data_IF_000356038188
#
_entry.id   IF_000356038188
#
_cell.length_a   1.000
_cell.length_b   1.000
_cell.length_c   1.000
_cell.angle_alpha   90.00
_cell.angle_beta   90.00
_cell.angle_gamma   90.00
#
_symmetry.space_group_name_H-M   'P 1'
#
loop_
_entity.id
_entity.type
_entity.pdbx_description
1 polymer ?
#
# COMPACT_ATOMS: atom_id res chain seq x y z
N UNK A 1 31.41 -43.20 3.21
CA UNK A 1 32.46 -42.05 2.19
C UNK A 1 32.91 -41.24 2.92
N UNK A 2 34.34 -41.04 3.44
CA UNK A 2 34.37 -39.52 3.82
C UNK A 2 33.80 -38.27 3.31
N UNK A 3 33.35 -37.27 4.00
CA UNK A 3 33.42 -36.23 3.29
C UNK A 3 34.95 -35.46 2.74
N UNK A 4 34.94 -35.18 1.46
CA UNK A 4 35.98 -34.40 1.23
C UNK A 4 36.21 -32.95 1.39
N UNK A 5 37.08 -32.89 3.02
CA UNK A 5 37.63 -31.21 3.05
C UNK A 5 37.56 -30.35 1.55
N UNK A 6 36.46 -29.40 1.38
CA UNK A 6 36.99 -28.46 0.25
C UNK A 6 38.08 -27.51 1.00
N UNK A 7 39.11 -26.70 0.23
CA UNK A 7 39.80 -25.65 0.63
C UNK A 7 39.59 -24.09 -0.06
N UNK A 8 38.22 -24.07 -0.17
CA UNK A 8 37.61 -23.02 -0.70
C UNK A 8 37.67 -22.18 0.00
N UNK A 9 37.35 -20.56 0.39
CA UNK A 9 36.89 -19.45 0.89
C UNK A 9 36.20 -18.69 0.11
N UNK A 10 35.14 -19.15 -0.43
CA UNK A 10 34.10 -18.19 -1.22
C UNK A 10 34.11 -16.69 -0.14
N UNK A 11 34.56 -15.77 -1.31
CA UNK A 11 33.67 -14.20 -0.63
C UNK A 11 32.56 -13.75 -0.55
N UNK A 12 31.74 -13.82 0.41
CA UNK A 12 30.84 -13.26 0.79
C UNK A 12 30.45 -11.18 1.07
N UNK A 13 29.74 -10.78 -0.26
CA UNK A 13 29.87 -9.58 0.11
C UNK A 13 29.16 -8.90 1.08
N UNK A 14 29.26 -7.87 1.78
CA UNK A 14 28.14 -7.54 2.50
C UNK A 14 27.16 -6.65 1.75
N UNK A 15 26.16 -7.20 2.25
CA UNK A 15 24.64 -6.24 1.57
C UNK A 15 23.91 -5.15 2.63
N UNK A 16 24.57 -3.81 2.28
CA UNK A 16 24.21 -2.73 2.85
C UNK A 16 22.73 -2.16 2.96
N UNK A 17 22.30 -1.83 4.32
CA UNK A 17 20.67 -1.28 4.59
C UNK A 17 20.41 -0.14 3.77
N UNK A 18 21.32 0.49 2.61
CA UNK A 18 21.22 1.31 1.54
C UNK A 18 21.41 0.81 0.28
N UNK A 19 21.48 -0.51 0.27
CA UNK A 19 21.28 -1.32 -1.20
C UNK A 19 20.43 -0.70 -2.62
N UNK A 20 19.50 -0.82 -1.80
CA UNK A 20 18.19 -0.11 -2.64
C UNK A 20 18.37 1.31 -3.14
N UNK A 21 19.43 2.13 -2.54
CA UNK A 21 20.03 3.40 -3.52
C UNK A 21 20.96 3.25 -4.37
N UNK A 22 21.42 2.40 -4.65
CA UNK A 22 22.38 2.38 -6.06
C UNK A 22 22.19 2.20 -7.43
N UNK A 23 20.59 1.49 -7.90
CA UNK A 23 19.75 1.55 -8.40
C UNK A 23 18.37 1.90 -8.51
N UNK A 24 18.56 3.38 -9.49
CA UNK A 24 16.72 3.09 -10.26
C UNK A 24 16.20 2.44 -10.19
N UNK A 25 16.02 1.57 -10.15
CA UNK A 25 14.89 -0.09 -10.64
C UNK A 25 14.64 -0.05 -8.97
N UNK A 26 15.61 -0.62 -7.96
CA UNK A 26 15.28 -0.56 -6.94
C UNK A 26 14.66 0.65 -5.56
N UNK A 27 15.04 1.51 -6.28
CA UNK A 27 14.35 3.22 -6.13
C UNK A 27 12.95 2.82 -6.57
N UNK A 28 12.82 2.72 -7.22
CA UNK A 28 11.33 2.39 -7.87
C UNK A 28 10.43 1.92 -7.07
N UNK A 29 11.15 -0.18 -6.73
CA UNK A 29 10.80 -0.83 -5.92
C UNK A 29 10.02 -0.24 -4.88
N UNK A 30 11.49 0.36 -3.94
CA UNK A 30 11.28 0.80 -2.54
C UNK A 30 9.84 1.79 -2.56
N UNK A 31 9.78 2.44 -3.77
CA UNK A 31 8.43 3.92 -3.89
C UNK A 31 7.34 3.21 -3.81
N UNK A 32 7.56 2.21 -4.86
CA UNK A 32 6.19 1.26 -4.68
C UNK A 32 5.87 0.63 -3.55
N UNK A 33 6.46 -0.07 -2.84
CA UNK A 33 5.93 -0.76 -1.48
C UNK A 33 6.22 0.26 -0.16
N UNK A 34 6.17 1.35 -0.26
CA UNK A 34 6.44 2.48 0.25
C UNK A 34 4.56 3.38 0.31
N UNK A 35 4.31 2.88 -1.14
CA UNK A 35 2.95 2.88 -1.20
C UNK A 35 1.97 2.29 0.25
N UNK A 36 2.30 1.31 0.59
CA UNK A 36 1.62 0.78 2.06
C UNK A 36 1.70 1.73 3.54
N UNK A 37 2.38 2.31 3.85
CA UNK A 37 2.31 3.60 4.59
C UNK A 37 1.12 4.25 4.48
N UNK A 38 0.75 5.23 2.89
CA UNK A 38 0.24 5.81 3.00
C UNK A 38 -1.38 5.60 3.38
N UNK A 39 -1.82 4.13 2.29
CA UNK A 39 -2.58 2.80 2.38
C UNK A 39 -3.28 2.82 3.84
N UNK A 40 -2.09 2.53 4.59
CA UNK A 40 -2.27 2.46 6.37
C UNK A 40 -2.44 3.62 6.96
N UNK A 41 -2.47 4.81 6.70
CA UNK A 41 -2.89 6.08 6.76
C UNK A 41 -3.97 6.37 6.36
N UNK A 42 -4.61 6.21 5.08
CA UNK A 42 -5.92 6.35 5.04
C UNK A 42 -6.74 5.40 5.40
N UNK A 43 -6.43 3.96 5.91
CA UNK A 43 -7.27 2.89 6.62
C UNK A 43 -7.85 3.19 7.60
N UNK A 44 -6.69 4.05 8.48
CA UNK A 44 -6.57 4.35 10.14
C UNK A 44 -7.86 5.97 9.73
N UNK A 45 -7.60 6.91 9.14
CA UNK A 45 -8.19 7.59 8.81
C UNK A 45 -9.80 7.39 8.59
N UNK A 46 -10.20 6.35 8.23
CA UNK A 46 -11.37 6.06 7.54
C UNK A 46 -12.64 5.55 8.59
N UNK A 47 -11.17 4.65 9.17
CA UNK A 47 -11.47 3.68 10.27
C UNK A 47 -12.08 4.71 11.72
N UNK A 48 -11.13 6.19 11.87
CA UNK A 48 -11.54 6.94 13.11
C UNK A 48 -12.87 7.29 12.72
N UNK A 49 -12.90 7.88 11.32
CA UNK A 49 -14.73 8.76 10.79
C UNK A 49 -15.72 7.44 11.04
N UNK A 50 -15.52 6.25 10.89
CA UNK A 50 -16.20 5.62 11.04
C UNK A 50 -16.52 5.63 12.87
N UNK A 51 -15.54 4.85 13.24
CA UNK A 51 -16.00 5.25 14.70
C UNK A 51 -16.29 6.50 15.42
N UNK A 52 -16.29 7.72 15.31
CA UNK A 52 -16.79 8.91 15.68
C UNK A 52 -18.19 8.64 15.09
N UNK A 53 -18.58 8.45 13.86
CA UNK A 53 -19.97 8.16 13.41
C UNK A 53 -20.43 7.62 14.39
N UNK A 54 -19.83 6.25 14.73
CA UNK A 54 -20.48 5.18 15.26
C UNK A 54 -21.06 5.58 16.98
N UNK A 55 -20.32 6.81 17.45
CA UNK A 55 -20.27 7.85 18.91
C UNK A 55 -21.90 8.65 18.78
N UNK A 56 -22.05 8.68 17.33
CA UNK A 56 -22.72 9.64 17.45
C UNK A 56 -24.63 9.19 17.88
N UNK A 57 -25.54 10.04 18.36
CA UNK A 57 -26.93 10.18 18.86
C UNK A 57 -27.46 10.03 17.99
N UNK A 58 -28.04 9.10 16.97
CA UNK A 58 -28.82 9.50 15.69
C UNK A 58 -30.29 8.80 16.47
N UNK A 59 -30.78 8.18 17.33
CA UNK A 59 -31.81 7.63 17.81
C UNK A 59 -32.45 8.79 18.66
N UNK A 60 -32.34 10.01 19.32
CA UNK A 60 -32.76 11.01 19.76
C UNK A 60 -33.66 11.42 18.76
N UNK A 61 -34.99 11.54 18.84
CA UNK A 61 -35.88 12.32 17.72
C UNK A 61 -35.40 13.70 17.65
N UNK A 62 -34.22 14.24 18.15
CA UNK A 62 -33.90 15.82 17.69
C UNK A 62 -32.43 15.76 17.37
N UNK A 63 -32.32 15.36 16.18
CA UNK A 63 -31.13 15.75 16.01
C UNK A 63 -30.64 16.91 15.59
N UNK A 64 -29.89 17.22 17.20
CA UNK A 64 -28.90 18.38 16.91
C UNK A 64 -27.43 18.67 16.76
N UNK A 65 -27.07 19.61 16.73
CA UNK A 65 -25.43 19.83 16.36
C UNK A 65 -24.52 19.03 17.36
N UNK A 66 -25.40 19.11 18.85
CA UNK A 66 -24.33 17.88 20.29
C UNK A 66 -24.52 16.59 19.57
N UNK A 67 -25.57 16.25 19.09
CA UNK A 67 -25.67 14.77 18.87
C UNK A 67 -25.05 13.87 17.83
N UNK A 68 -24.48 15.04 16.92
CA UNK A 68 -23.52 14.84 15.62
C UNK A 68 -21.83 15.27 16.01
N UNK A 69 -21.86 15.85 17.26
CA UNK A 69 -20.44 16.33 17.23
C UNK A 69 -19.19 15.52 17.63
N UNK A 70 -19.01 14.75 17.37
CA UNK A 70 -18.05 13.38 17.17
C UNK A 70 -17.57 13.40 15.60
N UNK A 71 -18.61 13.68 14.90
CA UNK A 71 -18.27 13.09 13.76
C UNK A 71 -18.52 14.78 12.95
N UNK A 72 -18.15 15.69 13.25
CA UNK A 72 -18.76 16.81 12.89
C UNK A 72 -17.20 17.27 12.93
N UNK A 73 -16.83 17.10 14.52
CA UNK A 73 -15.47 17.31 14.59
C UNK A 73 -14.65 16.54 13.72
N UNK A 74 -14.40 15.28 12.96
CA UNK A 74 -13.75 14.76 12.21
C UNK A 74 -13.61 15.58 10.82
N UNK A 75 -14.77 15.53 10.54
CA UNK A 75 -15.38 16.48 9.09
C UNK A 75 -14.46 18.15 8.83
N UNK A 76 -14.81 18.94 10.16
CA UNK A 76 -14.66 19.80 10.12
C UNK A 76 -13.65 20.47 10.84
N UNK A 77 -12.91 20.12 11.22
CA UNK A 77 -11.42 20.20 12.15
C UNK A 77 -10.48 19.09 11.91
N UNK A 78 -10.50 17.97 11.61
CA UNK A 78 -9.60 16.95 11.02
C UNK A 78 -9.72 16.52 9.80
N UNK A 79 -10.62 16.58 9.11
CA UNK A 79 -10.47 16.84 7.20
C UNK A 79 -10.23 18.17 7.01
N UNK A 80 -10.54 19.29 7.55
CA UNK A 80 -10.55 20.36 7.44
C UNK A 80 -9.25 20.80 7.26
N UNK A 81 -8.28 19.98 8.05
CA UNK A 81 -7.03 20.43 8.53
C UNK A 81 -6.10 20.54 6.58
N UNK A 82 -5.41 21.84 6.50
CA UNK A 82 -4.89 21.88 5.22
C UNK A 82 -4.10 20.96 5.06
N UNK A 83 -2.90 20.49 6.05
CA UNK A 83 -2.06 18.83 6.19
C UNK A 83 -2.66 17.93 6.06
N UNK A 84 -3.84 17.88 6.43
CA UNK A 84 -4.44 16.54 6.21
C UNK A 84 -5.20 16.26 4.59
N UNK A 85 -5.67 17.30 4.74
CA UNK A 85 -6.05 17.27 2.83
C UNK A 85 -4.82 17.33 2.29
N UNK A 86 -3.58 17.76 2.21
CA UNK A 86 -2.33 17.59 1.21
C UNK A 86 -1.73 16.10 1.74
N UNK A 87 -2.13 15.18 2.60
CA UNK A 87 -1.34 14.23 2.80
C UNK A 87 -2.42 13.17 2.26
N UNK A 88 -3.86 13.38 1.95
CA UNK A 88 -4.95 13.12 1.72
C UNK A 88 -4.79 13.09 -0.18
N UNK A 89 -4.40 14.32 -0.59
CA UNK A 89 -4.10 13.91 -2.35
C UNK A 89 -2.76 13.63 -2.01
N UNK A 90 -1.67 13.67 -1.18
CA UNK A 90 -0.29 12.55 -1.67
C UNK A 90 -0.79 10.97 -1.93
N UNK A 91 -1.69 10.61 -0.96
CA UNK A 91 -2.34 8.94 -0.76
C UNK A 91 -2.95 8.86 -1.31
N UNK A 92 -3.42 10.22 -2.36
CA UNK A 92 -4.44 9.46 -3.49
C UNK A 92 -3.89 9.49 -4.53
N UNK A 93 -2.39 9.71 -5.03
CA UNK A 93 -1.58 9.79 -5.81
C UNK A 93 -0.85 8.93 -5.78
N UNK A 94 -0.44 8.64 -4.28
CA UNK A 94 -0.10 7.07 -4.12
C UNK A 94 -0.83 5.32 -4.69
N UNK A 95 -2.03 5.95 -4.02
CA UNK A 95 -2.81 4.68 -4.01
C UNK A 95 -2.93 4.46 -5.96
N UNK A 96 -3.18 5.32 -6.68
CA UNK A 96 -3.34 5.78 -8.20
C UNK A 96 -1.79 4.59 -9.21
N UNK A 97 -0.52 5.52 -8.28
CA UNK A 97 0.55 4.83 -8.68
C UNK A 97 0.83 2.87 -8.15
N UNK A 98 0.13 2.70 -6.86
CA UNK A 98 -0.46 1.32 -6.72
C UNK A 98 -0.56 0.84 -7.41
N UNK A 99 -2.36 1.18 -8.13
CA UNK A 99 -3.03 0.42 -8.42
C UNK A 99 -2.37 0.27 -10.36
N UNK A 100 -1.45 1.14 -10.88
CA UNK A 100 -0.54 0.79 -12.01
C UNK A 100 -0.12 0.01 -12.09
N UNK A 101 0.98 -0.57 -11.11
CA UNK A 101 1.88 -0.72 -10.62
C UNK A 101 1.26 -2.55 -10.14
N UNK A 102 0.59 -2.85 -9.77
CA UNK A 102 -0.44 -3.63 -9.03
C UNK A 102 -0.74 -4.29 -10.33
N UNK A 103 -1.42 -3.92 -11.24
CA UNK A 103 -2.18 -4.32 -12.34
C UNK A 103 -1.03 -4.84 -13.74
N UNK A 104 -0.14 -4.07 -13.55
CA UNK A 104 1.05 -4.72 -14.48
C UNK A 104 1.61 -5.74 -13.90
N UNK A 105 1.73 -6.46 -12.58
CA UNK A 105 2.10 -7.35 -11.70
C UNK A 105 1.78 -8.71 -11.53
N UNK A 106 -0.04 -8.53 -11.20
CA UNK A 106 -0.79 -9.23 -10.92
C UNK A 106 -1.05 -10.25 -12.09
N UNK A 107 -1.21 -9.89 -13.25
CA UNK A 107 -1.08 -10.75 -14.79
C UNK A 107 -0.33 -11.59 -14.68
N UNK A 108 1.02 -11.91 -14.36
CA UNK A 108 2.03 -12.28 -14.12
C UNK A 108 1.88 -13.60 -13.29
N UNK A 109 1.47 -13.67 -12.14
CA UNK A 109 0.77 -14.91 -11.29
C UNK A 109 0.12 -15.49 -11.66
N UNK A 110 -0.75 -15.19 -12.97
CA UNK A 110 -1.52 -16.34 -13.15
C UNK A 110 -0.64 -16.61 -14.62
N UNK A 111 -1.38 -17.98 -14.43
CA UNK A 111 -1.18 -18.71 -16.22
C UNK A 111 -2.60 -18.97 -17.05
N UNK A 112 -2.55 -18.21 -18.14
CA UNK A 112 -4.24 -19.12 -18.54
C UNK A 112 -3.70 -19.44 -19.84
N UNK A 113 -4.36 -20.54 -20.26
CA UNK A 113 -3.63 -21.66 -21.39
C UNK A 113 -4.64 -21.16 -22.53
N UNK A 114 -4.87 -20.25 -23.45
CA UNK A 114 -5.70 -19.84 -24.46
C UNK A 114 -6.43 -21.46 -25.64
N UNK A 115 -5.58 -22.46 -25.18
CA UNK A 115 -5.09 -23.89 -26.10
C UNK A 115 -5.38 -24.71 -25.06
N UNK A 116 -5.93 -25.98 -25.24
CA UNK A 116 -5.77 -27.40 -24.56
C UNK A 116 -4.40 -27.93 -25.19
N UNK A 117 -4.29 -27.60 -26.32
CA UNK A 117 -3.04 -28.11 -27.10
C UNK A 117 -1.76 -27.56 -27.02
N UNK A 118 -1.66 -26.67 -26.21
CA UNK A 118 -0.41 -25.79 -25.92
C UNK A 118 -0.03 -25.38 -24.48
N UNK A 119 0.91 -25.52 -24.09
CA UNK A 119 1.63 -25.03 -22.15
C UNK A 119 2.05 -23.31 -22.79
N UNK A 120 2.28 -23.16 -23.71
CA UNK A 120 2.66 -21.73 -24.36
C UNK A 120 1.53 -21.00 -23.64
N UNK A 121 2.84 -19.67 -22.83
CA UNK A 121 2.16 -18.72 -22.23
C UNK A 121 1.70 -17.68 -23.28
N UNK A 122 1.07 -16.59 -23.12
CA UNK A 122 0.80 -15.52 -24.26
C UNK A 122 2.00 -14.85 -24.22
N UNK A 123 2.47 -14.15 -25.35
CA UNK A 123 3.76 -13.82 -25.89
C UNK A 123 3.97 -12.48 -24.50
N UNK A 124 5.38 -12.39 -23.87
CA UNK A 124 6.00 -11.56 -23.31
C UNK A 124 5.62 -10.27 -23.54
N UNK A 125 4.92 -9.40 -23.47
CA UNK A 125 4.85 -7.91 -24.08
C UNK A 125 5.46 -7.02 -23.76
#
# INVERSE_FOLDING_TARGET
MSEVKSFRKPYHPEVKATWWKENPFYIRYMIREGTAVLALFATLEIALGIFLFAMCDLDSGNQNADSVAPYLWWVQSFLGNPVVIALNVLTLVAQLFHMVTWFNLMPKAVRVFMNKNSTELLPDY
#
